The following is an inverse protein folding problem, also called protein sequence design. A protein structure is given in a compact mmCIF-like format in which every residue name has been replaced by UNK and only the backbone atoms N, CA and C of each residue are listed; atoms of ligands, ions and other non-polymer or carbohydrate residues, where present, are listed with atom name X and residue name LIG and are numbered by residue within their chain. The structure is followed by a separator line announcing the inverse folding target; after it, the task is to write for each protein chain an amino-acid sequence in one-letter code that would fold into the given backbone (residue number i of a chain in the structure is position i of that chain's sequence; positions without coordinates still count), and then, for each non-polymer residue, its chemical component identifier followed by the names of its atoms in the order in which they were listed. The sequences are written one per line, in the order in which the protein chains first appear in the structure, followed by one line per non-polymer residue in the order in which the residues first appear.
data_IF_642907821679
#
_entry.id   IF_642907821679
#
_cell.length_a   1.000
_cell.length_b   1.000
_cell.length_c   1.000
_cell.angle_alpha   90.00
_cell.angle_beta   90.00
_cell.angle_gamma   90.00
#
_symmetry.space_group_name_H-M   'P 1'
#
loop_
_entity.id
_entity.type
_entity.pdbx_description
1 polymer ?
#
# COMPACT_ATOMS: atom_id res chain seq x y z
N UNK A 1 -11.62 31.26 11.94
CA UNK A 1 -10.00 29.57 12.01
C UNK A 1 -11.04 28.41 11.89
N UNK A 2 -12.54 28.14 12.26
CA UNK A 2 -13.09 27.23 12.17
C UNK A 2 -13.79 26.96 10.92
N UNK A 3 -14.19 27.73 10.20
CA UNK A 3 -14.15 27.78 8.33
C UNK A 3 -13.26 27.14 7.70
N UNK A 4 -12.35 26.99 7.83
CA UNK A 4 -10.95 26.42 6.79
C UNK A 4 -10.93 24.99 7.58
N UNK A 5 -10.99 24.51 8.80
CA UNK A 5 -10.76 22.91 9.52
C UNK A 5 -12.14 22.15 8.76
N UNK A 6 -13.40 22.99 8.61
CA UNK A 6 -14.38 22.32 7.89
C UNK A 6 -14.40 21.82 6.63
N UNK A 7 -13.47 22.90 5.98
CA UNK A 7 -13.38 22.35 4.35
C UNK A 7 -12.49 21.60 4.16
N UNK A 8 -11.20 21.28 5.17
CA UNK A 8 -10.52 20.20 5.52
C UNK A 8 -10.59 19.13 5.46
N UNK A 9 -11.66 19.23 6.30
CA UNK A 9 -12.69 17.84 6.60
C UNK A 9 -13.50 17.44 5.72
N UNK A 10 -14.00 18.27 4.56
CA UNK A 10 -14.54 17.83 3.88
C UNK A 10 -14.08 17.07 2.42
N UNK A 11 -12.47 17.66 2.25
CA UNK A 11 -11.73 16.98 1.37
C UNK A 11 -10.96 16.16 1.92
N UNK A 12 -10.86 15.87 3.29
CA UNK A 12 -9.77 14.68 3.51
C UNK A 12 -11.49 13.32 3.36
N UNK A 13 -12.09 13.74 3.80
CA UNK A 13 -13.34 12.42 3.54
C UNK A 13 -14.11 12.20 2.00
N UNK A 14 -14.05 12.86 1.25
CA UNK A 14 -14.19 13.33 -0.20
C UNK A 14 -12.79 12.21 -0.79
N UNK A 15 -11.99 12.69 -0.61
CA UNK A 15 -10.38 11.71 -0.79
C UNK A 15 -10.11 10.29 -0.17
N UNK A 16 -10.90 10.06 0.96
CA UNK A 16 -11.28 8.72 1.66
C UNK A 16 -11.94 8.27 0.82
N UNK A 17 -13.53 8.74 0.77
CA UNK A 17 -14.26 8.20 -0.13
C UNK A 17 -14.02 7.34 -1.36
N UNK A 18 -13.35 8.60 -2.39
CA UNK A 18 -12.61 8.68 -3.46
C UNK A 18 -11.61 6.92 -3.68
N UNK A 19 -10.96 7.12 -2.89
CA UNK A 19 -9.69 6.15 -2.75
C UNK A 19 -10.32 4.60 -2.07
N UNK A 20 -11.39 5.21 -1.11
CA UNK A 20 -12.29 3.64 -0.83
C UNK A 20 -12.93 2.86 -2.06
N UNK A 21 -13.94 3.82 -3.00
CA UNK A 21 -14.34 3.24 -4.13
C UNK A 21 -13.97 2.99 -5.35
N UNK A 22 -12.76 3.56 -5.66
CA UNK A 22 -11.36 3.43 -6.09
C UNK A 22 -10.85 1.69 -5.84
N UNK A 23 -10.20 1.82 -4.74
CA UNK A 23 -9.80 0.36 -3.78
C UNK A 23 -11.22 -0.69 -4.12
N UNK A 24 -12.08 -0.73 -4.01
CA UNK A 24 -13.27 -1.46 -4.18
C UNK A 24 -13.07 -1.91 -5.50
N UNK A 25 -13.54 -0.77 -6.53
CA UNK A 25 -13.53 -0.88 -8.23
C UNK A 25 -12.20 -1.95 -8.29
N UNK A 26 -11.55 -1.39 -7.98
CA UNK A 26 -10.47 -2.42 -8.77
C UNK A 26 -9.78 -3.73 -8.21
N UNK A 27 -10.31 -3.90 -6.69
CA UNK A 27 -10.76 -5.29 -5.58
C UNK A 27 -11.55 -6.29 -6.63
N UNK A 28 -12.32 -5.26 -7.28
CA UNK A 28 -13.40 -6.37 -7.74
C UNK A 28 -13.07 -6.47 -9.23
N UNK A 29 -12.17 -5.94 -10.00
CA UNK A 29 -11.67 -6.07 -11.46
C UNK A 29 -10.33 -7.05 -11.66
N UNK A 30 -11.31 -8.20 -10.75
CA UNK A 30 -10.36 -9.69 -11.03
C UNK A 30 -11.17 -10.10 -13.01
N UNK A 31 -9.99 -9.81 -13.71
CA UNK A 31 -10.50 -11.07 -14.83
C UNK A 31 -10.60 -12.27 -14.07
N UNK A 32 -11.50 -12.95 -14.45
CA UNK A 32 -11.60 -14.29 -14.26
C UNK A 32 -11.05 -14.55 -15.44
N UNK A 33 -9.57 -14.94 -15.58
CA UNK A 33 -9.17 -15.83 -16.23
C UNK A 33 -9.78 -17.74 -16.09
N UNK A 34 -9.90 -18.17 -16.90
CA UNK A 34 -10.03 -19.97 -17.05
C UNK A 34 -9.48 -20.89 -17.80
N UNK A 35 -9.29 -21.63 -17.58
CA UNK A 35 -8.08 -22.78 -17.75
C UNK A 35 -9.26 -24.05 -18.37
N UNK A 36 -9.08 -24.40 -19.73
CA UNK A 36 -9.40 -25.64 -19.96
C UNK A 36 -8.52 -26.45 -19.67
N UNK A 37 -8.66 -27.67 -19.13
CA UNK A 37 -7.92 -28.86 -18.89
C UNK A 37 -8.43 -30.16 -18.84
N UNK A 38 -8.03 -30.47 -20.31
CA UNK A 38 -8.45 -31.61 -20.69
C UNK A 38 -7.52 -33.50 -19.88
N UNK A 39 -8.49 -34.29 -20.11
CA UNK A 39 -8.15 -35.24 -19.64
C UNK A 39 -8.03 -36.95 -20.80
N UNK A 40 -7.88 -37.32 -20.70
CA UNK A 40 -8.06 -38.60 -21.25
C UNK A 40 -8.26 -40.00 -20.70
N UNK A 41 -8.80 -41.16 -21.49
CA UNK A 41 -8.92 -42.20 -20.40
C UNK A 41 -7.39 -42.96 -19.96
N UNK A 42 -6.34 -42.32 -20.90
CA UNK A 42 -4.83 -42.76 -20.31
C UNK A 42 -4.35 -42.06 -19.25
N UNK A 43 -5.01 -41.31 -18.40
CA UNK A 43 -4.67 -40.22 -17.91
C UNK A 43 -3.71 -39.15 -18.00
N UNK A 44 -3.80 -39.23 -19.41
CA UNK A 44 -2.82 -37.97 -20.24
C UNK A 44 -3.87 -36.42 -19.62
N UNK A 45 -3.44 -35.54 -19.32
CA UNK A 45 -3.87 -34.29 -19.31
C UNK A 45 -3.05 -33.06 -19.51
N UNK A 46 -4.07 -32.27 -20.42
CA UNK A 46 -3.39 -30.92 -21.00
C UNK A 46 -3.78 -30.08 -20.47
N UNK A 47 -3.36 -28.49 -20.44
CA UNK A 47 -4.00 -27.03 -20.08
C UNK A 47 -4.03 -26.49 -21.45
N UNK A 48 -4.97 -26.04 -21.80
CA UNK A 48 -5.21 -24.75 -23.08
C UNK A 48 -5.19 -23.86 -22.27
N UNK A 49 -4.66 -22.57 -23.26
CA UNK A 49 -5.27 -21.28 -22.53
C UNK A 49 -6.28 -21.17 -23.23
N UNK A 50 -7.40 -20.31 -22.55
CA UNK A 50 -8.74 -20.04 -22.98
C UNK A 50 -8.76 -18.64 -23.00
N UNK A 51 -10.14 -17.77 -23.59
CA UNK A 51 -10.38 -16.86 -23.40
C UNK A 51 -11.87 -16.70 -22.77
N UNK A 52 -12.42 -16.28 -21.76
CA UNK A 52 -13.97 -16.14 -21.57
C UNK A 52 -14.62 -15.25 -22.32
N UNK A 53 -16.10 -15.99 -22.72
CA UNK A 53 -16.82 -14.85 -22.92
C UNK A 53 -17.57 -13.73 -22.44
N UNK A 54 -18.28 -12.30 -22.42
CA UNK A 54 -18.50 -11.24 -21.51
C UNK A 54 -19.89 -11.69 -21.84
N UNK A 55 -20.97 -13.03 -21.90
CA UNK A 55 -22.03 -13.32 -21.77
C UNK A 55 -22.41 -14.66 -21.34
N UNK A 56 -23.16 -15.29 -20.57
CA UNK A 56 -23.04 -16.23 -19.94
C UNK A 56 -22.59 -16.53 -18.57
N UNK A 57 -23.45 -17.02 -17.71
CA UNK A 57 -23.09 -17.48 -16.43
C UNK A 57 -21.59 -17.53 -15.89
N UNK A 58 -21.00 -17.01 -15.00
CA UNK A 58 -19.96 -17.34 -14.22
C UNK A 58 -19.56 -18.66 -13.62
N UNK A 59 -18.78 -19.52 -13.91
CA UNK A 59 -18.26 -20.79 -13.78
C UNK A 59 -18.34 -20.61 -12.38
N UNK A 60 -18.76 -22.26 -11.70
CA UNK A 60 -18.85 -22.33 -10.23
C UNK A 60 -17.39 -22.44 -9.85
N UNK A 61 -17.07 -22.55 -8.28
CA UNK A 61 -15.56 -22.71 -8.54
C UNK A 61 -14.84 -24.12 -8.44
N UNK A 62 -16.22 -25.13 -8.74
CA UNK A 62 -15.41 -26.55 -8.61
C UNK A 62 -15.18 -26.80 -10.15
N UNK A 63 -15.72 -25.49 -11.09
CA UNK A 63 -15.21 -25.60 -11.94
C UNK A 63 -16.75 -26.49 -13.20
N UNK A 64 -16.64 -26.63 -14.36
CA UNK A 64 -17.52 -27.47 -15.42
C UNK A 64 -16.65 -28.68 -16.25
N UNK A 65 -17.48 -29.82 -15.57
CA UNK A 65 -17.26 -30.92 -16.57
C UNK A 65 -17.62 -31.68 -17.46
N UNK A 66 -17.58 -32.28 -18.60
CA UNK A 66 -18.29 -32.22 -19.28
C UNK A 66 -17.30 -33.26 -20.81
N UNK A 67 -17.86 -33.81 -21.55
CA UNK A 67 -17.34 -34.40 -22.43
C UNK A 67 -17.48 -33.80 -23.84
N UNK A 68 -16.03 -33.63 -24.80
CA UNK A 68 -15.81 -33.10 -25.34
C UNK A 68 -16.57 -33.38 -26.59
N UNK A 69 -17.31 -32.48 -27.50
CA UNK A 69 -18.02 -33.19 -28.63
C UNK A 69 -17.62 -32.30 -30.13
N UNK A 70 -17.10 -32.57 -30.70
CA UNK A 70 -16.91 -31.43 -32.47
C UNK A 70 -18.39 -31.55 -33.07
N UNK A 71 -19.14 -29.78 -32.90
CA UNK A 71 -20.31 -29.87 -33.69
C UNK A 71 -20.28 -30.31 -35.04
N UNK A 72 -21.69 -30.42 -35.08
CA UNK A 72 -21.68 -31.56 -37.00
C UNK A 72 -23.16 -30.38 -36.97
N UNK A 73 -22.77 -29.25 -38.52
CA UNK A 73 -21.87 -28.75 -38.71
C UNK A 73 -20.76 -28.23 -38.07
N UNK A 74 -19.16 -28.41 -38.20
CA UNK A 74 -18.53 -27.95 -37.48
C UNK A 74 -18.81 -26.09 -36.75
N UNK A 75 -19.20 -25.61 -37.93
CA UNK A 75 -19.61 -23.85 -37.96
C UNK A 75 -20.56 -23.89 -37.36
N UNK A 76 -21.52 -24.78 -37.12
CA UNK A 76 -22.79 -24.31 -36.23
C UNK A 76 -23.59 -23.03 -36.83
N UNK A 77 -23.75 -22.78 -37.92
CA UNK A 77 -24.34 -21.95 -38.96
C UNK A 77 -25.45 -22.16 -39.15
N UNK A 78 -25.87 -23.56 -39.17
CA UNK A 78 -26.82 -24.63 -39.21
C UNK A 78 -27.45 -24.98 -37.79
N UNK A 79 -28.35 -25.42 -37.25
CA UNK A 79 -29.04 -26.17 -36.06
C UNK A 79 -27.74 -27.27 -36.06
N UNK A 80 -27.21 -27.52 -35.01
CA UNK A 80 -26.40 -29.08 -34.11
C UNK A 80 -27.21 -29.66 -33.97
N UNK A 81 -27.10 -30.86 -34.60
CA UNK A 81 -27.07 -32.49 -34.22
C UNK A 81 -27.22 -32.29 -32.29
N UNK A 82 -27.82 -33.24 -31.69
CA UNK A 82 -28.03 -32.72 -30.44
C UNK A 82 -26.57 -33.77 -29.99
N UNK A 83 -26.39 -33.63 -28.68
CA UNK A 83 -25.75 -35.04 -28.08
C UNK A 83 -26.01 -36.40 -27.97
N UNK A 84 -25.19 -37.45 -27.76
CA UNK A 84 -26.00 -38.94 -27.81
C UNK A 84 -26.62 -38.66 -26.68
N UNK A 85 -27.20 -39.47 -26.66
CA UNK A 85 -28.37 -40.00 -25.29
C UNK A 85 -27.59 -41.52 -24.54
N UNK A 86 -27.06 -40.49 -23.55
CA UNK A 86 -26.63 -41.96 -22.86
C UNK A 86 -27.49 -42.37 -21.60
N UNK A 87 -28.06 -43.66 -21.86
CA UNK A 87 -28.97 -44.60 -21.07
C UNK A 87 -28.00 -44.65 -19.53
N UNK A 88 -28.21 -43.39 -18.71
CA UNK A 88 -28.10 -44.15 -16.96
C UNK A 88 -26.61 -43.12 -16.98
N UNK A 89 -26.11 -42.14 -17.65
CA UNK A 89 -25.17 -41.44 -16.89
C UNK A 89 -25.76 -39.90 -17.73
N UNK A 90 -25.92 -39.38 -16.49
CA UNK A 90 -25.98 -37.62 -17.02
C UNK A 90 -24.64 -37.22 -17.01
N UNK A 91 -24.22 -37.50 -18.45
CA UNK A 91 -22.71 -36.91 -18.96
C UNK A 91 -23.06 -35.43 -19.15
N UNK A 92 -22.54 -34.55 -18.99
CA UNK A 92 -22.86 -33.37 -19.31
C UNK A 92 -21.82 -33.60 -20.66
N UNK A 93 -22.61 -32.61 -22.11
CA UNK A 93 -21.45 -32.61 -22.66
C UNK A 93 -20.76 -31.19 -23.22
N UNK A 94 -20.04 -30.93 -23.95
CA UNK A 94 -19.31 -29.37 -24.38
C UNK A 94 -19.05 -30.06 -25.71
N UNK A 95 -19.89 -28.59 -26.16
CA UNK A 95 -19.85 -28.43 -27.75
C UNK A 95 -18.59 -27.49 -28.46
N UNK A 96 -17.33 -28.57 -29.04
CA UNK A 96 -16.28 -27.47 -30.26
C UNK A 96 -16.55 -26.72 -31.41
N UNK A 97 -16.75 -25.79 -31.54
CA UNK A 97 -17.21 -25.31 -32.65
C UNK A 97 -16.02 -24.28 -33.44
N UNK A 98 -16.28 -24.28 -34.56
CA UNK A 98 -15.66 -23.70 -35.55
C UNK A 98 -15.59 -22.22 -36.14
N UNK A 99 -14.75 -21.02 -36.15
CA UNK A 99 -15.08 -20.17 -36.38
C UNK A 99 -15.27 -19.64 -37.91
N UNK A 100 -15.69 -18.96 -38.40
CA UNK A 100 -15.81 -18.78 -39.79
C UNK A 100 -17.01 -18.66 -39.83
N UNK A 101 -17.51 -18.29 -41.03
CA UNK A 101 -19.22 -18.20 -41.89
C UNK A 101 -20.03 -18.17 -41.59
N UNK A 102 -19.74 -17.59 -40.39
CA UNK A 102 -21.45 -16.93 -39.49
C UNK A 102 -20.96 -15.70 -38.15
N UNK A 103 -21.79 -14.89 -37.98
CA UNK A 103 -21.01 -14.45 -36.38
C UNK A 103 -21.68 -15.39 -35.73
N UNK A 104 -21.12 -15.39 -34.25
CA UNK A 104 -20.99 -16.02 -33.39
C UNK A 104 -22.67 -16.12 -32.57
N UNK A 105 -23.12 -14.79 -32.64
CA UNK A 105 -24.76 -14.86 -32.56
C UNK A 105 -25.30 -16.15 -33.08
N UNK A 106 -25.51 -16.27 -34.37
CA UNK A 106 -25.74 -17.19 -35.24
C UNK A 106 -25.80 -18.93 -34.64
N UNK A 107 -23.97 -18.68 -34.23
CA UNK A 107 -24.13 -20.11 -33.70
C UNK A 107 -23.73 -20.49 -32.48
N UNK A 108 -24.16 -19.33 -31.61
CA UNK A 108 -24.76 -19.72 -30.07
C UNK A 108 -25.77 -20.05 -30.03
N UNK A 109 -26.87 -19.47 -30.95
CA UNK A 109 -28.78 -19.52 -31.53
C UNK A 109 -28.95 -21.05 -31.64
N UNK A 110 -27.73 -21.33 -32.63
CA UNK A 110 -27.71 -22.88 -32.83
C UNK A 110 -27.46 -24.67 -31.78
N UNK A 111 -26.33 -23.52 -30.78
CA UNK A 111 -25.93 -24.70 -29.81
C UNK A 111 -26.90 -24.45 -28.83
N UNK A 112 -27.29 -23.41 -28.16
CA UNK A 112 -28.98 -23.22 -27.68
C UNK A 112 -29.78 -24.19 -27.64
N UNK A 113 -30.26 -24.69 -28.72
CA UNK A 113 -31.28 -24.99 -28.78
C UNK A 113 -31.50 -26.51 -28.40
N UNK A 114 -30.06 -27.42 -27.75
CA UNK A 114 -30.00 -29.04 -27.35
C UNK A 114 -29.29 -28.37 -25.91
N UNK A 115 -29.21 -29.86 -25.28
CA UNK A 115 -28.60 -29.34 -23.54
C UNK A 115 -26.83 -29.18 -23.62
N UNK A 116 -26.64 -28.60 -23.98
CA UNK A 116 -24.67 -28.20 -23.90
C UNK A 116 -24.36 -27.49 -22.19
N UNK A 117 -23.67 -28.69 -21.74
CA UNK A 117 -23.22 -27.41 -20.50
C UNK A 117 -22.10 -25.94 -20.68
N UNK A 118 -21.43 -26.42 -22.21
CA UNK A 118 -20.48 -25.24 -22.19
C UNK A 118 -20.39 -25.08 -23.67
N UNK A 119 -19.85 -24.07 -24.43
CA UNK A 119 -19.76 -23.78 -25.80
C UNK A 119 -18.08 -23.80 -25.68
N UNK A 120 -17.19 -23.99 -26.63
CA UNK A 120 -15.79 -24.17 -27.06
C UNK A 120 -16.08 -24.00 -28.21
N UNK A 121 -15.52 -22.36 -28.48
CA UNK A 121 -15.10 -21.43 -29.97
C UNK A 121 -13.95 -21.25 -30.41
N UNK A 122 -13.26 -22.06 -31.60
CA UNK A 122 -11.89 -22.48 -31.64
C UNK A 122 -11.55 -21.65 -32.77
N UNK A 123 -10.54 -20.58 -32.94
CA UNK A 123 -10.15 -19.69 -33.88
C UNK A 123 -9.40 -21.29 -35.17
N UNK A 124 -8.81 -20.60 -36.33
CA UNK A 124 -8.51 -21.28 -37.82
C UNK A 124 -7.49 -20.87 -38.24
N UNK A 125 -6.92 -19.76 -37.97
CA UNK A 125 -5.76 -18.92 -38.75
C UNK A 125 -4.40 -19.22 -38.25
N UNK A 126 -4.26 -19.17 -36.73
CA UNK A 126 -3.62 -18.63 -35.74
C UNK A 126 -4.19 -19.04 -34.25
N UNK A 127 -3.34 -19.33 -32.92
CA UNK A 127 -3.61 -18.90 -31.71
C UNK A 127 -4.01 -18.07 -31.36
N UNK A 128 -3.97 -16.88 -32.24
CA UNK A 128 -4.72 -15.66 -31.11
C UNK A 128 -6.14 -16.09 -30.52
N UNK A 129 -6.07 -16.01 -29.09
CA UNK A 129 -7.13 -15.20 -28.43
C UNK A 129 -8.36 -14.27 -29.21
N UNK A 130 -9.35 -14.46 -29.35
CA UNK A 130 -10.20 -13.40 -29.56
C UNK A 130 -11.46 -13.19 -28.65
N UNK A 131 -11.50 -11.43 -28.25
CA UNK A 131 -13.00 -11.35 -27.58
C UNK A 131 -14.26 -11.44 -28.65
N UNK A 132 -14.73 -12.42 -28.06
CA UNK A 132 -15.88 -12.80 -28.63
C UNK A 132 -17.28 -11.33 -27.92
N UNK A 133 -17.51 -10.68 -29.05
CA UNK A 133 -18.14 -9.59 -29.60
C UNK A 133 -19.73 -10.50 -28.91
N UNK A 134 -20.31 -9.75 -28.15
CA UNK A 134 -21.15 -10.11 -27.75
C UNK A 134 -22.84 -9.10 -28.56
N UNK A 135 -24.19 -9.85 -28.65
CA UNK A 135 -25.34 -9.32 -29.02
C UNK A 135 -25.49 -8.13 -28.73
N UNK A 136 -26.09 -6.82 -29.26
CA UNK A 136 -25.91 -5.48 -28.68
C UNK A 136 -27.49 -5.45 -28.15
N UNK A 137 -28.22 -6.47 -28.17
CA UNK A 137 -29.50 -6.65 -27.85
C UNK A 137 -29.95 -7.09 -26.41
N UNK A 138 -30.06 -6.47 -25.12
CA UNK A 138 -30.25 -7.20 -24.12
C UNK A 138 -30.91 -7.85 -23.88
N UNK A 139 -32.49 -7.76 -24.23
CA UNK A 139 -33.03 -9.06 -24.41
C UNK A 139 -32.57 -10.94 -24.79
N UNK A 140 -31.21 -10.55 -25.81
CA UNK A 140 -31.19 -11.53 -26.04
C UNK A 140 -30.13 -12.25 -25.56
N UNK A 141 -29.19 -11.14 -24.82
CA UNK A 141 -28.08 -11.99 -23.58
C UNK A 141 -28.41 -12.46 -22.14
N UNK A 142 -29.96 -12.21 -22.32
CA UNK A 142 -30.43 -12.43 -20.47
C UNK A 142 -30.55 -14.10 -21.06
N UNK A 143 -31.11 -14.53 -22.26
CA UNK A 143 -31.68 -15.77 -23.02
C UNK A 143 -30.35 -16.80 -23.33
N UNK A 144 -28.66 -16.16 -22.90
CA UNK A 144 -27.95 -17.09 -22.82
C UNK A 144 -27.41 -17.50 -21.50
N UNK A 145 -27.51 -18.76 -21.48
CA UNK A 145 -27.29 -19.07 -20.33
C UNK A 145 -26.55 -20.65 -20.06
N UNK A 146 -25.62 -20.61 -21.26
CA UNK A 146 -24.47 -21.12 -21.09
C UNK A 146 -23.41 -21.11 -21.26
N UNK A 147 -22.48 -20.55 -20.24
CA UNK A 147 -21.12 -20.52 -20.60
C UNK A 147 -20.59 -20.52 -21.71
N UNK A 148 -19.11 -19.68 -22.44
CA UNK A 148 -18.33 -19.51 -23.56
C UNK A 148 -17.29 -19.36 -23.75
N UNK A 149 -16.19 -19.93 -24.14
CA UNK A 149 -14.84 -19.79 -24.07
C UNK A 149 -14.16 -19.74 -25.46
N UNK A 150 -13.41 -19.14 -26.04
CA UNK A 150 -12.09 -19.01 -27.11
C UNK A 150 -10.93 -19.59 -26.88
N UNK A 151 -10.44 -20.01 -27.60
CA UNK A 151 -9.27 -21.03 -27.97
C UNK A 151 -8.41 -21.07 -29.07
N UNK A 152 -7.56 -20.70 -29.20
CA UNK A 152 -6.12 -20.80 -30.33
C UNK A 152 -6.75 -22.22 -31.10
N UNK A 153 -6.39 -22.57 -32.54
CA UNK A 153 -5.89 -23.84 -33.29
C UNK A 153 -5.50 -24.83 -33.00
N UNK A 154 -4.32 -24.52 -32.77
CA UNK A 154 -3.41 -25.44 -32.44
C UNK A 154 -4.11 -26.26 -31.18
N UNK A 155 -4.59 -25.64 -30.10
CA UNK A 155 -5.10 -25.93 -28.93
C UNK A 155 -6.19 -26.56 -29.08
N UNK A 156 -7.16 -26.40 -29.99
CA UNK A 156 -8.48 -27.21 -31.07
C UNK A 156 -7.80 -28.55 -31.54
N UNK A 157 -6.83 -28.49 -32.60
CA UNK A 157 -6.56 -29.80 -32.93
C UNK A 157 -6.23 -30.70 -32.25
N UNK A 158 -5.19 -30.11 -30.73
CA UNK A 158 -5.22 -31.39 -29.90
C UNK A 158 -6.27 -31.71 -29.04
N UNK A 159 -6.93 -31.15 -28.65
CA UNK A 159 -8.57 -31.21 -28.50
C UNK A 159 -9.17 -32.31 -29.42
N UNK A 160 -9.33 -32.14 -30.58
CA UNK A 160 -9.96 -32.65 -31.23
C UNK A 160 -9.68 -34.52 -31.70
N UNK A 161 -8.04 -34.24 -31.84
CA UNK A 161 -7.00 -35.57 -31.70
C UNK A 161 -6.58 -36.28 -30.52
N UNK A 162 -6.78 -35.66 -29.19
CA UNK A 162 -6.90 -36.56 -28.17
C UNK A 162 -7.95 -36.94 -27.36
N UNK A 163 -8.51 -35.94 -27.19
CA UNK A 163 -9.51 -35.03 -26.20
C UNK A 163 -11.17 -35.43 -26.41
N UNK A 164 -11.02 -36.21 -27.83
CA UNK A 164 -12.69 -36.29 -27.87
C UNK A 164 -13.56 -37.14 -27.15
N UNK A 165 -15.04 -36.81 -27.04
CA UNK A 165 -16.24 -38.12 -26.53
C UNK A 165 -15.77 -39.71 -26.95
N UNK A 166 -15.13 -40.00 -28.07
CA UNK A 166 -15.08 -41.53 -28.73
C UNK A 166 -13.94 -41.64 -28.06
N UNK A 167 -12.82 -40.69 -27.96
CA UNK A 167 -11.84 -41.36 -26.89
C UNK A 167 -11.98 -41.23 -25.39
N UNK A 168 -12.87 -40.96 -24.93
CA UNK A 168 -12.57 -40.68 -23.47
C UNK A 168 -12.64 -39.81 -22.81
N UNK A 169 -12.03 -38.51 -23.64
CA UNK A 169 -11.73 -37.58 -23.68
C UNK A 169 -12.81 -36.77 -22.54
N UNK A 170 -13.00 -36.06 -21.64
CA UNK A 170 -13.11 -35.00 -20.91
C UNK A 170 -12.38 -33.82 -20.51
N UNK A 171 -13.40 -32.65 -20.71
CA UNK A 171 -12.95 -31.40 -20.53
C UNK A 171 -13.51 -31.01 -19.12
N UNK A 172 -12.43 -30.22 -18.37
CA UNK A 172 -13.03 -29.20 -16.83
C UNK A 172 -12.55 -28.31 -17.21
N UNK A 173 -13.44 -27.20 -17.52
CA UNK A 173 -13.05 -25.91 -17.40
C UNK A 173 -12.99 -25.28 -15.85
N UNK A 174 -11.99 -24.98 -15.82
CA UNK A 174 -11.84 -24.01 -13.92
C UNK A 174 -11.41 -22.75 -14.45
N UNK A 175 -12.35 -22.12 -13.15
CA UNK A 175 -11.82 -20.86 -12.87
C UNK A 175 -10.39 -20.79 -12.41
N UNK A 176 -9.50 -19.85 -13.35
CA UNK A 176 -8.36 -19.71 -12.47
C UNK A 176 -8.34 -18.75 -11.87
N UNK A 177 -8.58 -18.71 -10.56
CA UNK A 177 -8.25 -18.08 -9.05
C UNK A 177 -7.03 -17.86 -9.35
N UNK A 178 -6.48 -17.06 -10.17
CA UNK A 178 -4.79 -16.54 -9.66
C UNK A 178 -5.11 -15.68 -8.75
N UNK A 179 -4.89 -15.70 -7.48
CA UNK A 179 -4.66 -14.69 -5.93
C UNK A 179 -3.34 -13.54 -6.92
N UNK A 180 -3.92 -12.38 -7.52
CA UNK A 180 -3.04 -11.84 -8.31
C UNK A 180 -2.14 -10.92 -7.36
N UNK A 181 -1.02 -11.24 -6.42
CA UNK A 181 -0.86 -10.73 -5.43
C UNK A 181 0.19 -9.60 -5.84
N UNK A 182 0.64 -9.62 -7.22
CA UNK A 182 0.89 -8.10 -7.84
C UNK A 182 -0.24 -6.98 -7.71
N UNK A 183 -1.58 -7.05 -7.90
CA UNK A 183 -2.27 -6.43 -7.50
C UNK A 183 -2.49 -5.93 -5.66
N UNK A 184 -2.33 -6.95 -4.85
CA UNK A 184 -2.20 -6.63 -3.68
C UNK A 184 -1.13 -5.98 -3.21
N UNK A 185 0.37 -6.32 -4.09
CA UNK A 185 1.55 -6.07 -2.78
C UNK A 185 1.92 -4.45 -3.60
N UNK A 186 1.38 -4.05 -4.60
CA UNK A 186 1.42 -2.67 -4.96
C UNK A 186 0.77 -1.67 -3.95
N UNK A 187 -0.38 -1.89 -3.69
CA UNK A 187 -1.01 -0.82 -2.52
C UNK A 187 -0.67 -1.12 -1.11
N UNK A 188 -0.23 -2.28 -1.08
CA UNK A 188 0.90 -2.49 0.36
C UNK A 188 1.89 -1.41 0.51
N UNK A 189 2.85 -1.42 -0.70
CA UNK A 189 4.51 -0.68 -0.62
C UNK A 189 3.60 0.91 -0.98
N UNK A 190 2.81 1.29 -1.61
CA UNK A 190 2.27 2.75 -0.94
C UNK A 190 1.93 3.17 0.31
N UNK A 191 0.92 2.33 0.98
CA UNK A 191 0.87 2.48 2.33
C UNK A 191 1.84 2.49 3.02
N UNK A 192 3.37 1.81 3.13
CA UNK A 192 4.39 1.66 3.50
C UNK A 192 5.38 2.43 3.63
N UNK A 193 5.23 3.01 1.86
CA UNK A 193 5.95 4.09 1.40
C UNK A 193 5.21 5.13 1.81
N UNK A 194 3.87 5.82 2.49
CA UNK A 194 3.60 6.93 3.20
C UNK A 194 3.47 7.04 4.48
N UNK A 195 3.93 5.88 5.20
CA UNK A 195 4.05 5.72 6.27
C UNK A 195 5.46 6.53 6.62
N UNK A 196 6.54 5.86 6.23
CA UNK A 196 8.03 5.78 6.04
C UNK A 196 7.98 7.66 6.13
N UNK A 197 7.49 8.10 5.13
CA UNK A 197 7.20 9.85 4.69
C UNK A 197 7.01 10.49 5.77
N UNK A 198 5.89 9.84 6.83
CA UNK A 198 5.53 10.43 7.45
C UNK A 198 6.34 10.56 8.75
N UNK A 199 6.58 9.33 9.23
CA UNK A 199 7.78 9.26 9.86
C UNK A 199 9.10 10.90 9.64
N UNK A 200 9.24 10.77 8.09
CA UNK A 200 10.50 11.12 7.96
C UNK A 200 10.04 12.69 8.47
N UNK A 201 8.81 13.05 8.04
CA UNK A 201 8.02 14.36 8.24
C UNK A 201 8.06 14.39 9.76
N UNK A 202 7.88 14.22 10.04
CA UNK A 202 8.07 13.66 11.92
C UNK A 202 9.47 14.24 12.34
N UNK A 203 9.97 13.30 11.90
CA UNK A 203 11.73 13.52 12.55
C UNK A 203 12.06 14.79 12.59
N UNK A 204 11.85 15.14 11.09
CA UNK A 204 12.59 16.99 10.21
C UNK A 204 11.86 17.86 11.06
N UNK A 205 10.41 17.41 11.51
CA UNK A 205 9.81 19.16 12.22
C UNK A 205 10.23 18.93 13.77
N UNK A 206 10.48 17.54 14.49
CA UNK A 206 10.52 17.65 16.12
C UNK A 206 11.83 18.20 15.58
N UNK A 207 13.33 17.59 14.50
CA UNK A 207 14.62 17.72 14.93
C UNK A 207 14.80 19.47 15.07
N UNK A 208 14.01 19.95 13.54
CA UNK A 208 14.08 22.22 13.63
C UNK A 208 13.41 22.35 14.82
N UNK A 209 11.92 22.07 15.49
CA UNK A 209 11.32 22.53 16.86
C UNK A 209 12.39 22.50 17.63
N UNK A 210 12.98 21.20 18.10
CA UNK A 210 14.43 20.97 18.88
C UNK A 210 15.46 21.74 18.91
N UNK A 211 16.06 22.39 17.72
CA UNK A 211 16.48 23.02 17.08
C UNK A 211 16.22 24.94 17.48
N UNK A 212 14.89 24.75 17.29
CA UNK A 212 14.49 26.48 17.43
C UNK A 212 14.29 26.79 19.04
N UNK A 213 13.82 25.39 19.81
CA UNK A 213 14.02 25.41 21.08
C UNK A 213 15.93 25.32 21.65
N UNK A 214 16.38 24.91 21.65
CA UNK A 214 18.05 25.35 21.36
C UNK A 214 18.20 26.88 21.27
N UNK A 215 17.65 27.56 20.20
CA UNK A 215 18.22 28.89 20.17
C UNK A 215 17.37 30.18 21.01
N UNK A 216 15.96 29.79 20.82
CA UNK A 216 15.32 30.94 22.01
C UNK A 216 16.23 30.95 23.02
N UNK A 217 16.36 29.78 23.39
CA UNK A 217 16.92 30.44 25.33
C UNK A 217 18.09 30.86 25.41
N UNK A 218 18.43 31.30 24.58
CA UNK A 218 20.21 32.44 24.85
C UNK A 218 19.73 33.45 24.65
N UNK A 219 20.55 34.35 25.57
CA UNK A 219 20.47 36.01 25.91
C UNK A 219 21.30 36.33 24.47
N UNK A 220 21.26 37.54 23.36
CA UNK A 220 22.03 38.20 22.76
C UNK A 220 23.09 38.84 23.78
N UNK A 221 24.66 38.94 23.65
CA UNK A 221 25.41 39.44 24.60
C UNK A 221 25.34 41.43 24.57
N UNK A 222 24.21 41.78 23.82
CA UNK A 222 24.03 42.93 24.00
C UNK A 222 23.27 43.28 25.23
N UNK A 223 21.89 42.35 25.23
CA UNK A 223 20.85 42.73 26.10
C UNK A 223 21.35 42.32 27.56
N UNK A 224 22.62 41.39 27.69
CA UNK A 224 23.87 41.16 28.95
C UNK A 224 24.42 42.53 29.49
N UNK A 225 25.18 43.45 28.37
CA UNK A 225 25.03 44.70 28.79
C UNK A 225 24.83 45.81 29.19
N UNK A 226 23.12 45.86 28.97
CA UNK A 226 22.57 46.32 29.16
C UNK A 226 21.84 46.01 31.18
N UNK A 227 22.28 45.17 32.09
CA UNK A 227 21.64 45.13 33.05
C UNK A 227 23.52 45.73 34.01
N UNK A 228 22.80 45.93 35.16
CA UNK A 228 23.07 47.21 35.94
C UNK A 228 24.37 46.04 36.64
N UNK A 229 25.39 46.81 36.59
CA UNK A 229 26.72 46.36 37.47
C UNK A 229 27.09 46.89 38.64
N UNK A 230 26.74 46.62 39.63
CA UNK A 230 27.94 47.42 41.14
C UNK A 230 28.89 46.40 41.40
N UNK A 231 30.01 47.40 41.60
CA UNK A 231 31.04 46.89 42.66
C UNK A 231 30.91 46.40 44.11
N UNK A 232 31.07 45.86 44.48
CA UNK A 232 31.08 45.55 45.84
C UNK A 232 31.80 46.34 47.03
N UNK A 233 31.07 46.67 47.62
CA UNK A 233 31.98 47.22 49.05
C UNK A 233 31.45 46.89 50.39
N UNK A 234 32.31 46.30 51.32
CA UNK A 234 32.23 45.54 52.72
C UNK A 234 30.90 46.70 53.46
N UNK A 235 29.74 46.02 53.54
CA UNK A 235 28.86 46.92 53.96
C UNK A 235 27.58 47.01 52.85
N UNK A 236 27.91 46.52 51.92
CA UNK A 236 26.43 46.85 50.57
C UNK A 236 25.33 45.28 51.41
N UNK A 237 24.36 45.24 50.92
CA UNK A 237 22.98 44.55 51.15
C UNK A 237 23.21 43.02 50.55
N UNK A 238 24.46 42.40 50.01
CA UNK A 238 25.05 41.32 49.38
C UNK A 238 26.31 40.42 50.14
N UNK A 239 25.70 39.39 50.62
CA UNK A 239 26.87 38.14 51.29
C UNK A 239 27.74 37.24 50.69
N UNK A 240 26.69 36.97 49.81
CA UNK A 240 27.39 35.47 49.11
C UNK A 240 26.57 35.26 47.58
N UNK A 241 27.57 34.57 46.91
CA UNK A 241 26.76 34.49 45.09
C UNK A 241 26.47 32.98 45.45
N UNK A 242 25.53 33.22 44.78
CA UNK A 242 24.37 31.77 44.82
C UNK A 242 24.75 30.93 44.04
N UNK A 243 25.54 31.03 43.12
CA UNK A 243 26.37 30.49 42.03
C UNK A 243 27.80 29.61 42.38
N UNK A 244 28.45 30.45 42.62
CA UNK A 244 29.90 29.84 42.93
C UNK A 244 30.10 29.85 45.00
N UNK A 245 28.98 30.25 45.25
CA UNK A 245 28.85 29.68 47.11
C UNK A 245 30.21 30.64 47.71
N UNK A 246 30.27 31.53 46.79
CA UNK A 246 31.63 32.15 47.95
C UNK A 246 31.50 33.46 48.22
N UNK A 247 31.49 34.24 49.24
CA UNK A 247 31.46 35.62 50.00
C UNK A 247 32.15 36.35 49.30
N UNK A 248 31.74 37.54 49.07
CA UNK A 248 31.93 38.87 47.83
C UNK A 248 32.88 39.64 48.49
N UNK A 249 33.79 39.82 47.70
CA UNK A 249 35.37 40.68 48.19
C UNK A 249 35.39 42.15 47.70
N UNK A 250 35.78 43.07 48.52
CA UNK A 250 35.60 44.23 48.10
C UNK A 250 36.13 44.76 46.40
N UNK A 251 35.55 45.33 45.52
CA UNK A 251 36.37 45.27 44.41
C UNK A 251 35.49 44.29 43.42
N UNK A 252 34.53 43.35 43.95
CA UNK A 252 34.14 42.51 43.02
C UNK A 252 32.93 43.08 42.04
N UNK A 253 33.16 42.38 40.93
CA UNK A 253 31.71 43.09 39.80
C UNK A 253 30.40 41.99 39.89
N UNK A 254 29.56 42.60 40.61
CA UNK A 254 28.00 41.91 40.46
C UNK A 254 27.53 42.12 39.30
N UNK A 255 26.53 41.48 39.02
CA UNK A 255 25.69 41.72 38.22
C UNK A 255 24.09 41.77 38.73
N UNK A 256 23.21 42.60 38.41
CA UNK A 256 22.23 42.95 39.68
C UNK A 256 20.83 42.32 38.59
N UNK A 257 20.38 41.26 38.66
CA UNK A 257 19.34 41.03 37.71
C UNK A 257 17.81 41.64 38.26
N UNK A 258 16.44 42.37 37.25
CA UNK A 258 15.60 42.71 37.62
C UNK A 258 15.10 42.63 38.75
N UNK A 259 15.25 41.24 39.08
CA UNK A 259 14.35 40.55 40.08
C UNK A 259 15.08 40.54 41.78
N UNK A 260 16.26 41.75 41.11
CA UNK A 260 17.32 42.56 42.57
C UNK A 260 17.79 41.38 43.32
N UNK A 261 18.16 39.92 42.36
CA UNK A 261 19.01 39.04 43.23
C UNK A 261 20.89 39.33 42.35
N UNK A 262 21.59 39.54 43.19
CA UNK A 262 23.27 39.66 43.05
C UNK A 262 23.72 38.51 42.48
N UNK A 263 24.87 38.59 41.34
CA UNK A 263 26.04 37.83 41.51
C UNK A 263 27.23 37.62 40.92
N UNK A 264 28.50 37.20 40.71
CA UNK A 264 29.42 37.60 39.98
C UNK A 264 29.26 37.51 38.16
N UNK A 265 29.64 38.93 37.62
CA UNK A 265 29.60 38.61 36.47
C UNK A 265 29.94 37.53 35.88
N UNK A 266 31.06 36.89 36.46
CA UNK A 266 31.79 36.36 36.03
C UNK A 266 31.06 34.22 36.03
N UNK A 267 29.92 34.48 37.03
CA UNK A 267 28.99 32.98 37.89
C UNK A 267 27.90 33.13 36.73
N UNK A 268 27.10 34.38 36.60
CA UNK A 268 25.64 34.11 35.83
C UNK A 268 25.49 34.73 34.57
N UNK A 269 26.96 35.18 33.76
CA UNK A 269 27.24 35.51 32.76
C UNK A 269 27.04 34.48 31.49
N UNK A 270 27.98 33.97 31.84
CA UNK A 270 27.49 32.29 31.36
C UNK A 270 26.58 31.60 31.42
N UNK A 271 25.69 31.78 32.73
CA UNK A 271 24.31 31.04 32.65
C UNK A 271 23.39 31.46 32.30
N UNK A 272 23.19 32.65 31.59
CA UNK A 272 22.62 33.63 31.19
C UNK A 272 22.68 33.89 29.33
N UNK A 273 24.07 33.21 29.05
CA UNK A 273 24.06 33.38 27.47
C UNK A 273 24.19 32.00 27.19
N UNK A 274 24.40 30.91 28.27
CA UNK A 274 24.51 29.02 27.14
C UNK A 274 23.34 28.71 27.67
N UNK A 275 22.45 28.86 28.56
CA UNK A 275 21.52 27.97 29.75
C UNK A 275 20.06 28.40 29.31
N UNK A 276 20.24 29.83 30.50
CA UNK A 276 19.00 30.14 30.31
C UNK A 276 18.82 31.44 30.44
N UNK A 277 17.42 31.97 29.92
CA UNK A 277 17.63 33.70 30.44
C UNK A 277 16.58 34.36 31.52
N UNK A 278 16.84 33.26 32.83
CA UNK A 278 16.44 33.47 33.89
C UNK A 278 17.09 33.12 35.22
N UNK A 279 16.48 33.98 36.14
CA UNK A 279 16.92 33.77 37.01
C UNK A 279 17.46 32.77 38.18
N UNK A 280 18.40 32.08 38.45
CA UNK A 280 19.30 30.81 38.96
C UNK A 280 18.05 30.48 40.29
N UNK A 281 18.24 31.62 41.13
CA UNK A 281 17.15 31.71 42.12
C UNK A 281 15.77 31.52 42.10
N UNK A 282 15.40 32.68 41.59
CA UNK A 282 13.65 33.10 41.38
C UNK A 282 13.13 32.52 40.23
N UNK A 283 13.89 31.83 39.02
CA UNK A 283 13.43 31.56 37.82
C UNK A 283 12.57 32.75 36.91
N UNK A 284 12.62 33.78 37.44
CA UNK A 284 11.88 34.68 36.63
C UNK A 284 12.75 35.55 35.35
N UNK A 285 12.38 35.31 34.76
CA UNK A 285 12.97 36.04 33.00
C UNK A 285 13.69 37.55 33.43
N UNK A 286 14.90 37.48 32.88
CA UNK A 286 15.61 38.85 33.03
C UNK A 286 15.75 39.82 31.81
N UNK A 287 14.49 39.59 31.18
CA UNK A 287 14.35 40.49 29.83
C UNK A 287 12.69 40.48 30.05
N UNK A 288 12.07 41.64 29.85
CA UNK A 288 10.74 41.75 29.51
C UNK A 288 10.61 41.71 28.38
N UNK A 289 9.73 40.71 27.78
CA UNK A 289 9.56 40.79 26.03
C UNK A 289 8.40 41.71 25.88
N UNK A 290 9.25 43.07 25.61
CA UNK A 290 8.71 43.90 24.41
C UNK A 290 9.34 43.13 22.90
N UNK A 291 8.69 43.50 22.20
CA UNK A 291 8.27 43.58 21.02
C UNK A 291 8.68 42.47 19.64
N UNK A 292 8.40 41.29 19.71
CA UNK A 292 8.89 40.69 18.96
C UNK A 292 7.51 39.37 18.34
N UNK A 293 6.85 40.27 17.60
CA UNK A 293 5.55 39.58 17.24
C UNK A 293 5.89 38.73 16.39
N UNK A 294 6.21 37.03 16.89
CA UNK A 294 5.89 35.80 16.27
C UNK A 294 4.63 35.41 17.46
N UNK A 295 3.83 35.11 17.05
CA UNK A 295 2.87 34.59 17.32
C UNK A 295 2.94 33.27 18.27
N UNK A 296 2.93 33.25 19.80
CA UNK A 296 2.80 32.20 20.66
C UNK A 296 1.65 31.79 21.03
N UNK A 297 1.42 30.37 20.31
CA UNK A 297 0.43 29.78 20.82
C UNK A 297 1.18 28.57 21.54
N UNK A 298 1.41 28.82 22.97
CA UNK A 298 1.79 28.24 23.81
C UNK A 298 0.90 27.15 24.36
N UNK A 299 0.14 26.21 24.15
CA UNK A 299 -0.68 25.28 24.59
C UNK A 299 0.73 23.91 25.22
N UNK A 300 1.32 24.86 26.60
CA UNK A 300 1.92 23.87 27.20
C UNK A 300 0.64 23.41 28.21
N UNK A 301 0.08 22.18 28.60
CA UNK A 301 -0.22 21.61 29.67
C UNK A 301 0.78 21.03 30.45
N UNK A 302 1.20 22.09 31.82
CA UNK A 302 1.64 21.16 33.01
C UNK A 302 1.03 20.26 33.54
N UNK A 303 2.07 19.24 33.64
CA UNK A 303 1.31 18.32 34.55
C UNK A 303 1.91 18.31 35.36
N UNK A 304 0.85 18.68 36.68
CA UNK A 304 0.50 18.49 38.17
C UNK A 304 1.32 16.76 38.63
N UNK A 305 2.58 17.25 39.13
CA UNK A 305 2.81 15.58 39.89
C UNK A 305 2.32 16.01 41.17
N UNK A 306 1.62 15.49 42.31
CA UNK A 306 1.35 15.82 43.07
C UNK A 306 1.59 14.15 43.84
N UNK A 307 2.05 13.61 44.45
CA UNK A 307 2.48 12.49 45.74
C UNK A 307 2.53 13.22 47.31
N UNK A 308 1.00 12.80 47.66
CA UNK A 308 1.05 12.42 49.14
C UNK A 308 -0.16 11.73 49.79
N UNK A 309 0.53 10.91 50.37
CA UNK A 309 -0.13 9.82 51.44
C UNK A 309 -2.01 9.33 51.75
N UNK A 310 -1.69 8.39 51.46
CA UNK A 310 -2.78 7.49 52.34
C UNK A 310 -2.85 8.08 54.06
N UNK A 311 -4.05 7.78 54.53
CA UNK A 311 -4.71 7.01 54.96
C UNK A 311 -6.27 6.74 55.54
N UNK A 312 -6.91 5.38 55.19
CA UNK A 312 -7.71 4.98 56.01
C UNK A 312 -9.55 5.53 56.13
N UNK A 313 -10.58 4.47 55.96
CA UNK A 313 -11.65 4.11 56.10
C UNK A 313 -12.93 4.42 55.77
N UNK A 314 -13.48 3.60 54.90
CA UNK A 314 -15.37 3.43 54.58
C UNK A 314 -15.91 4.15 55.23
N UNK A 315 -17.58 4.01 54.96
CA UNK A 315 -18.06 2.73 53.64
C UNK A 315 -19.44 3.76 53.81
N UNK A 316 -20.32 3.27 52.34
CA UNK A 316 -21.28 3.69 52.20
C UNK A 316 -21.48 4.52 50.88
N UNK A 317 -22.86 4.48 49.73
CA UNK A 317 -23.80 2.82 49.25
C UNK A 317 -23.77 2.95 47.35
N UNK A 318 -24.01 1.67 47.40
CA UNK A 318 -24.62 0.82 46.02
C UNK A 318 -24.38 2.22 44.44
N UNK A 319 -24.21 1.60 43.70
CA UNK A 319 -25.51 0.90 42.51
C UNK A 319 -24.95 -0.60 42.56
N UNK A 320 -25.11 -1.44 42.12
CA UNK A 320 -25.16 -2.76 41.16
C UNK A 320 -25.40 -2.58 39.47
N UNK A 321 -23.88 -3.34 39.14
CA UNK A 321 -24.41 -4.17 37.59
C UNK A 321 -23.06 -4.86 37.45
N UNK A 322 -23.26 -6.49 37.82
CA UNK A 322 -22.83 -7.49 36.58
C UNK A 322 -21.29 -7.58 36.41
N UNK A 323 -20.23 -8.83 37.46
CA UNK A 323 -20.56 -9.90 36.96
C UNK A 323 -20.74 -10.64 35.76
N UNK A 324 -19.77 -11.10 35.53
CA UNK A 324 -18.99 -12.72 34.67
C UNK A 324 -17.08 -12.25 35.00
N UNK A 325 -16.47 -13.56 35.10
CA UNK A 325 -16.49 -14.66 35.49
C UNK A 325 -15.27 -15.62 35.08
N UNK A 326 -14.15 -15.62 35.97
CA UNK A 326 -12.80 -16.73 35.64
C UNK A 326 -11.85 -16.68 34.05
N UNK A 327 -10.54 -17.19 34.18
CA UNK A 327 -9.75 -17.97 35.18
C UNK A 327 -8.40 -17.62 35.32
N UNK A 328 -7.57 -17.37 36.16
CA UNK A 328 -6.27 -18.28 36.77
C UNK A 328 -5.41 -18.05 35.62
N UNK A 329 -3.95 -17.90 36.12
CA UNK A 329 -2.71 -18.86 36.21
C UNK A 329 -2.39 -19.56 34.98
N UNK A 330 -0.56 -19.13 35.14
CA UNK A 330 0.47 -18.62 35.81
C UNK A 330 1.53 -19.88 35.70
N UNK A 331 2.88 -19.39 35.08
CA UNK A 331 3.77 -19.57 35.04
C UNK A 331 4.65 -20.84 34.53
N UNK A 332 5.76 -21.07 33.72
CA UNK A 332 6.74 -22.25 33.88
C UNK A 332 7.61 -21.20 32.90
N UNK A 333 8.94 -21.03 33.78
CA UNK A 333 10.12 -21.08 33.32
C UNK A 333 10.79 -22.77 32.98
N UNK A 334 11.71 -22.57 31.94
CA UNK A 334 12.54 -23.82 31.49
C UNK A 334 13.72 -23.64 31.04
N UNK A 335 14.39 -23.52 31.74
CA UNK A 335 16.22 -23.22 31.19
C UNK A 335 16.98 -24.21 30.87
N UNK A 336 17.73 -24.29 30.10
CA UNK A 336 18.99 -25.42 29.71
C UNK A 336 19.76 -24.34 28.71
N UNK A 337 21.02 -23.62 28.66
CA UNK A 337 22.36 -24.29 28.92
C UNK A 337 22.65 -25.39 27.85
N UNK A 338 23.83 -25.39 27.48
CA UNK A 338 25.18 -25.14 27.38
C UNK A 338 25.47 -25.17 25.29
N UNK A 339 26.71 -24.88 24.91
CA UNK A 339 27.91 -24.34 25.46
C UNK A 339 29.12 -23.64 24.60
N UNK A 340 29.82 -22.94 24.47
CA UNK A 340 31.19 -23.16 23.92
C UNK A 340 31.97 -22.43 22.36
N UNK A 341 32.23 -21.43 22.00
CA UNK A 341 33.35 -20.94 21.90
C UNK A 341 34.43 -21.26 20.88
N UNK A 342 34.56 -20.93 20.34
CA UNK A 342 36.22 -20.85 19.92
C UNK A 342 36.63 -19.66 18.92
N UNK A 343 36.72 -18.27 19.14
CA UNK A 343 37.94 -17.39 18.82
C UNK A 343 38.82 -17.45 17.64
N UNK A 344 38.61 -16.77 16.80
CA UNK A 344 39.77 -15.87 16.43
C UNK A 344 40.06 -15.20 15.22
N UNK A 345 40.29 -14.20 15.36
CA UNK A 345 40.99 -12.92 14.52
C UNK A 345 41.07 -12.93 13.28
N UNK A 346 40.92 -11.77 12.62
CA UNK A 346 41.90 -10.53 11.62
C UNK A 346 42.14 -11.27 10.40
N UNK A 347 42.66 -10.66 9.60
CA UNK A 347 43.61 -9.40 8.97
C UNK A 347 42.88 -9.26 7.54
N UNK A 348 43.37 -7.77 7.36
CA UNK A 348 43.23 -7.18 5.63
C UNK A 348 44.58 -7.38 5.52
N UNK A 349 44.53 -7.14 3.72
CA UNK A 349 44.89 -6.52 2.79
C UNK A 349 45.08 -6.87 1.49
N UNK A 350 44.43 -6.46 0.57
CA UNK A 350 45.29 -5.43 -0.54
C UNK A 350 46.30 -6.02 -1.47
N UNK A 351 45.66 -6.33 -2.82
CA UNK A 351 46.50 -5.66 -4.21
C UNK A 351 46.02 -5.17 -5.20
N UNK A 352 46.07 -4.50 -5.41
CA UNK A 352 46.12 -3.75 -7.14
C UNK A 352 45.88 -4.46 -8.21
N UNK A 353 45.49 -4.06 -9.46
CA UNK A 353 45.51 -2.77 -9.36
C UNK A 353 44.77 -1.99 -11.30
N UNK A 354 44.65 -0.85 -10.80
CA UNK A 354 44.60 -0.05 -12.55
C UNK A 354 44.18 -0.69 -13.74
N UNK A 355 43.69 0.36 -14.51
CA UNK A 355 43.42 0.51 -15.96
C UNK A 355 42.31 1.42 -16.25
N UNK A 356 42.71 3.10 -16.18
CA UNK A 356 41.86 4.26 -16.56
C UNK A 356 41.69 4.25 -18.14
N UNK A 357 40.58 4.49 -19.08
CA UNK A 357 40.31 5.29 -19.92
C UNK A 357 39.40 5.86 -20.51
N UNK A 358 39.72 7.46 -20.13
CA UNK A 358 38.13 8.59 -20.50
C UNK A 358 37.92 8.38 -21.70
N UNK A 359 36.44 9.18 -22.14
CA UNK A 359 35.85 9.39 -23.02
C UNK A 359 35.67 9.16 -24.19
N UNK A 360 34.74 9.19 -25.03
CA UNK A 360 33.96 10.08 -25.80
C UNK A 360 32.49 9.42 -26.30
N UNK A 361 31.47 10.50 -26.02
CA UNK A 361 30.42 10.69 -26.28
C UNK A 361 30.16 10.91 -27.81
N UNK A 362 28.83 9.77 -28.26
CA UNK A 362 28.51 10.73 -29.59
C UNK A 362 26.94 9.91 -29.52
N UNK A 363 26.27 11.33 -29.28
CA UNK A 363 24.70 11.18 -29.64
C UNK A 363 24.70 10.98 -31.14
N UNK A 364 23.68 9.95 -31.49
CA UNK A 364 23.32 9.59 -32.80
C UNK A 364 21.34 9.79 -32.54
N UNK A 365 21.31 10.97 -33.16
CA UNK A 365 19.72 11.29 -33.53
C UNK A 365 19.57 10.51 -34.80
N UNK A 366 18.28 9.50 -34.42
CA UNK A 366 17.62 8.73 -35.48
C UNK A 366 16.26 10.08 -35.97
N UNK A 367 16.47 10.61 -37.03
CA UNK A 367 14.94 11.34 -38.24
C UNK A 367 14.50 9.92 -38.54
N UNK A 368 13.10 10.41 -38.38
CA UNK A 368 11.85 9.43 -39.06
C UNK A 368 11.71 10.40 -40.00
N UNK A 369 11.36 9.63 -40.99
CA UNK A 369 10.90 10.16 -42.41
C UNK A 369 10.06 9.34 -43.02
N UNK A 370 8.83 10.00 -43.47
CA UNK A 370 7.60 8.59 -44.11
C UNK A 370 7.66 8.67 -45.13
N UNK A 371 6.95 6.74 -45.53
CA UNK A 371 6.76 6.74 -46.99
C UNK A 371 5.59 6.43 -47.50
N UNK A 372 5.22 6.94 -48.26
CA UNK A 372 4.18 7.46 -48.93
C UNK A 372 2.86 6.24 -49.32
N UNK A 373 1.76 6.84 -49.52
CA UNK A 373 0.63 6.65 -50.42
C UNK A 373 0.88 6.08 -51.67
N UNK A 374 0.32 4.61 -51.73
CA UNK A 374 0.14 4.50 -53.06
C UNK A 374 -1.26 4.55 -53.14
N UNK A 375 -2.39 5.19 -54.00
CA UNK A 375 -3.50 5.31 -54.42
C UNK A 375 -3.65 4.40 -55.74
N UNK A 376 -4.44 3.40 -55.99
CA UNK A 376 -4.99 3.09 -57.55
C UNK A 376 -6.43 3.00 -57.13
N UNK A 377 -7.11 4.45 -58.14
CA UNK A 377 -7.68 4.41 -58.14
C UNK A 377 -8.82 3.29 -59.33
N UNK A 378 -10.43 3.53 -58.74
CA UNK A 378 -11.59 2.60 -59.46
C UNK A 378 -11.57 3.25 -61.08
N UNK A 379 -12.31 2.75 -61.90
CA UNK A 379 -13.39 2.42 -63.11
C UNK A 379 -13.44 3.38 -63.76
N UNK A 380 -13.66 3.98 -64.89
CA UNK A 380 -15.18 3.56 -65.65
C UNK A 380 -15.14 3.23 -67.27
N UNK A 381 -16.18 2.77 -67.34
CA UNK A 381 -16.76 1.93 -68.92
C UNK A 381 -16.49 3.31 -70.01
N UNK A 382 -16.33 2.46 -71.41
CA UNK A 382 -17.20 2.46 -72.21
C UNK A 382 -17.36 0.73 -72.86
#
# INVERSE_FOLDING_TARGET
MLLSLGMLMLSATQVYTILTVQLFAFLNLLPVEADILAYNFENASQTFDDLPARFGYRLPAEGLKGFLINSKPENACEPIVPPPLKDNSSGAFIVLIRRLDCNFDVKIINSLRHSYLLQVFHNVVDDQLIRMKGINTVDVLKKIDIPSVFIGESSANSLKDEFTYEKGGHVVLVPEFSLPLEYYLIPFLIIVGICLILIVIFMITKFVQDRHRARRNRLRKDQLKKLPIHKFKKGDEYDVCAICLDEYEDGDKLRILPCSHAYHCKCVDPWLTKTKKTCPVCKQKVVPSQGDSDSDTDSSQEENEVSEHTPLLRPLASVSAQSFGALSESHSHQNMTESSDYEEDDNEETDSSDAENEINEHSVVVQLQPNGERDYNIANTV
#
